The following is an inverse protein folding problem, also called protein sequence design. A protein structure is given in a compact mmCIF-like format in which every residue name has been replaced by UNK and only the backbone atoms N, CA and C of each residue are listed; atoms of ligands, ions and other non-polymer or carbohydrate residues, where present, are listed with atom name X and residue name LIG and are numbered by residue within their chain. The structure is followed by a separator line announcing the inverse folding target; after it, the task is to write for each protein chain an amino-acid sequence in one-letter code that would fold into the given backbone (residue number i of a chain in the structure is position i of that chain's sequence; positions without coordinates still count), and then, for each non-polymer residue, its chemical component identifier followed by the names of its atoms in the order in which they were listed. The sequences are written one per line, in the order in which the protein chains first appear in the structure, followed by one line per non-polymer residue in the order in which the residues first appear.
data_IF_387663474733
#
_entry.id   IF_387663474733
#
_cell.length_a   1.000
_cell.length_b   1.000
_cell.length_c   1.000
_cell.angle_alpha   90.00
_cell.angle_beta   90.00
_cell.angle_gamma   90.00
#
_symmetry.space_group_name_H-M   'P 1'
#
loop_
_entity.id
_entity.type
_entity.pdbx_description
1 polymer ?
#
# COMPACT_ATOMS: atom_id res chain seq x y z
N UNK A 1 -77.31 -7.70 23.96
CA UNK A 1 -76.63 -7.38 23.00
C UNK A 1 -75.44 -6.26 22.14
N UNK A 2 -76.20 -5.29 22.18
CA UNK A 2 -75.34 -4.22 21.09
C UNK A 2 -74.40 -3.77 22.24
N UNK A 3 -73.87 -4.01 23.21
CA UNK A 3 -72.74 -2.96 24.38
C UNK A 3 -71.56 -3.96 23.88
N UNK A 4 -71.93 -5.42 23.72
CA UNK A 4 -70.61 -6.21 23.61
C UNK A 4 -70.13 -6.29 21.75
N UNK A 5 -71.19 -5.97 20.68
CA UNK A 5 -70.78 -5.24 19.55
C UNK A 5 -69.37 -4.44 19.44
N UNK A 6 -69.86 -3.40 20.11
CA UNK A 6 -69.32 -1.95 20.27
C UNK A 6 -68.09 -2.12 20.77
N UNK A 7 -67.98 -2.92 21.87
CA UNK A 7 -66.36 -3.35 22.21
C UNK A 7 -65.40 -3.86 21.65
N UNK A 8 -66.26 -5.07 20.80
CA UNK A 8 -65.51 -5.74 19.60
C UNK A 8 -64.86 -4.88 18.48
N UNK A 9 -65.89 -4.35 17.69
CA UNK A 9 -65.27 -3.31 17.00
C UNK A 9 -64.38 -2.27 17.57
N UNK A 10 -64.28 -1.60 18.75
CA UNK A 10 -63.62 -0.81 19.26
C UNK A 10 -62.25 -1.50 19.19
N UNK A 11 -62.21 -2.98 19.68
CA UNK A 11 -60.85 -3.70 19.56
C UNK A 11 -60.00 -3.81 18.67
N UNK A 12 -61.51 -4.29 17.44
CA UNK A 12 -60.12 -4.59 16.02
C UNK A 12 -59.86 -2.84 15.50
N UNK A 13 -60.13 -2.07 16.12
CA UNK A 13 -59.73 -0.81 15.51
C UNK A 13 -58.84 -0.57 15.90
N UNK A 14 -58.36 -0.42 17.77
CA UNK A 14 -57.49 -0.48 18.28
C UNK A 14 -56.18 -1.64 17.94
N UNK A 15 -56.43 -2.77 17.59
CA UNK A 15 -55.69 -4.03 17.37
C UNK A 15 -54.93 -2.94 15.81
N UNK A 16 -55.69 -3.03 15.10
CA UNK A 16 -55.33 -2.30 13.76
C UNK A 16 -54.94 -1.36 13.58
N UNK A 17 -55.10 -0.07 14.30
CA UNK A 17 -54.41 0.92 14.68
C UNK A 17 -52.54 1.14 14.80
N UNK A 18 -52.54 -0.06 16.31
CA UNK A 18 -51.51 -0.78 16.59
C UNK A 18 -50.19 -1.43 15.75
N UNK A 19 -51.20 -2.05 15.00
CA UNK A 19 -50.31 -2.79 13.69
C UNK A 19 -50.04 -1.99 12.38
N UNK A 20 -50.97 -0.70 12.10
CA UNK A 20 -50.35 0.32 11.53
C UNK A 20 -49.08 1.21 12.10
N UNK A 21 -49.68 1.05 13.52
CA UNK A 21 -48.30 2.06 13.74
C UNK A 21 -46.69 1.20 14.04
N UNK A 22 -46.90 0.04 14.25
CA UNK A 22 -45.81 -0.74 14.24
C UNK A 22 -45.34 -0.91 12.78
N UNK A 23 -46.20 -0.67 12.10
CA UNK A 23 -45.51 -1.01 10.36
C UNK A 23 -44.87 0.35 9.67
N UNK A 24 -45.15 1.24 10.64
CA UNK A 24 -44.71 2.39 10.39
C UNK A 24 -43.28 3.17 11.02
N UNK A 25 -42.97 2.32 12.24
CA UNK A 25 -41.92 2.38 13.15
C UNK A 25 -40.69 1.47 12.39
N UNK A 26 -41.31 0.45 11.87
CA UNK A 26 -40.67 -0.20 11.00
C UNK A 26 -39.75 0.53 9.59
N UNK A 27 -40.82 1.08 9.46
CA UNK A 27 -40.41 1.95 8.06
C UNK A 27 -39.43 2.72 8.07
N UNK A 28 -39.74 3.50 9.23
CA UNK A 28 -38.76 4.83 9.43
C UNK A 28 -37.30 4.41 10.11
N UNK A 29 -37.43 3.49 11.13
CA UNK A 29 -36.23 2.48 11.33
C UNK A 29 -35.37 2.03 10.38
N UNK A 30 -35.93 1.69 9.20
CA UNK A 30 -35.50 1.26 7.77
C UNK A 30 -35.03 2.54 7.05
N UNK A 31 -35.67 3.40 6.82
CA UNK A 31 -35.68 5.03 6.33
C UNK A 31 -34.23 5.35 7.00
N UNK A 32 -34.47 5.60 8.41
CA UNK A 32 -33.34 6.36 9.30
C UNK A 32 -32.05 5.01 8.91
N UNK A 33 -31.93 3.86 8.76
CA UNK A 33 -30.92 3.09 8.82
C UNK A 33 -30.51 3.06 7.50
N UNK A 34 -31.28 3.02 6.07
CA UNK A 34 -30.88 3.89 4.85
C UNK A 34 -30.07 5.22 4.85
N UNK A 35 -30.53 6.12 5.20
CA UNK A 35 -30.05 7.34 5.40
C UNK A 35 -28.73 7.39 6.35
N UNK A 36 -28.29 6.49 7.23
CA UNK A 36 -27.19 5.96 7.57
C UNK A 36 -26.13 5.19 6.66
N UNK A 37 -26.51 4.93 5.64
CA UNK A 37 -25.97 4.16 4.60
C UNK A 37 -24.69 4.79 3.96
N UNK A 38 -23.64 4.46 3.48
CA UNK A 38 -22.10 5.03 3.50
C UNK A 38 -22.77 6.18 2.63
N UNK A 39 -23.19 7.45 3.01
CA UNK A 39 -22.83 8.48 1.73
C UNK A 39 -21.27 8.56 1.34
N UNK A 40 -21.03 9.16 -0.05
CA UNK A 40 -20.13 9.38 -0.99
C UNK A 40 -20.38 10.85 -0.99
N UNK A 41 -19.27 11.45 -0.45
CA UNK A 41 -19.17 12.96 -0.23
C UNK A 41 -17.75 13.36 -1.68
N UNK A 42 -17.79 14.51 -1.86
CA UNK A 42 -16.02 14.76 -2.12
C UNK A 42 -15.04 14.74 -1.59
N UNK A 43 -14.00 14.46 -1.51
CA UNK A 43 -12.91 14.76 -1.12
C UNK A 43 -12.36 16.14 -0.59
N UNK A 44 -12.22 16.94 0.21
CA UNK A 44 -11.84 17.78 0.13
C UNK A 44 -9.75 18.18 -0.09
N UNK A 45 -9.43 19.13 -1.32
CA UNK A 45 -8.56 18.93 -1.57
C UNK A 45 -7.58 20.46 -1.04
N UNK A 46 -6.83 20.20 0.15
CA UNK A 46 -6.26 21.24 0.88
C UNK A 46 -5.47 22.03 -0.49
N UNK A 47 -5.31 23.18 -0.27
CA UNK A 47 -4.77 24.18 -1.17
C UNK A 47 -3.15 24.43 -1.23
N UNK A 48 -2.58 23.80 -0.20
CA UNK A 48 -1.39 23.67 -0.28
C UNK A 48 -0.78 22.27 0.39
N UNK A 49 -0.22 21.46 -0.97
CA UNK A 49 0.30 20.24 -0.90
C UNK A 49 1.67 20.09 -1.12
N UNK A 50 2.33 18.96 -0.71
CA UNK A 50 3.80 18.89 -0.84
C UNK A 50 4.00 17.65 -1.49
N UNK A 51 5.26 16.98 -1.49
CA UNK A 51 5.51 15.89 -1.36
C UNK A 51 7.38 15.88 -1.72
N UNK A 52 7.91 15.32 -0.66
CA UNK A 52 9.38 15.45 -0.81
C UNK A 52 10.20 16.48 -0.46
N UNK A 53 8.57 17.87 0.31
CA UNK A 53 9.18 19.18 0.36
C UNK A 53 9.14 19.93 -1.10
N UNK A 54 8.79 19.27 -1.81
CA UNK A 54 8.47 20.10 -3.34
C UNK A 54 6.88 20.43 -3.37
N UNK A 55 6.53 21.50 -4.02
CA UNK A 55 5.11 21.98 -3.93
C UNK A 55 4.28 21.57 -5.01
N UNK A 56 3.06 21.33 -4.74
CA UNK A 56 2.83 20.29 -5.82
C UNK A 56 1.77 21.96 -6.59
N UNK A 57 1.91 21.87 -7.98
CA UNK A 57 1.32 23.46 -8.09
C UNK A 57 -0.33 22.71 -8.88
N UNK A 58 -1.22 22.75 -7.79
CA UNK A 58 -2.48 22.21 -7.86
C UNK A 58 -3.20 23.21 -9.36
N UNK A 59 -2.84 24.50 -9.31
CA UNK A 59 -3.28 25.29 -10.56
C UNK A 59 -2.75 25.16 -11.88
N UNK A 60 -2.21 24.57 -12.24
CA UNK A 60 -1.36 23.76 -13.19
C UNK A 60 -2.85 22.86 -13.77
N UNK A 61 -2.92 22.67 -15.51
CA UNK A 61 -3.96 22.43 -15.88
C UNK A 61 -3.93 21.10 -15.89
N UNK A 62 -5.48 20.56 -14.98
CA UNK A 62 -5.35 18.82 -15.00
C UNK A 62 -5.10 18.35 -13.71
N UNK A 63 -4.19 18.73 -12.75
CA UNK A 63 -3.59 18.63 -11.71
C UNK A 63 -4.71 17.89 -10.81
N UNK A 64 -5.25 19.04 -10.66
CA UNK A 64 -6.44 19.10 -9.11
C UNK A 64 -7.28 17.89 -9.79
N UNK A 65 -7.72 17.91 -10.88
CA UNK A 65 -8.55 16.72 -11.66
C UNK A 65 -8.26 15.50 -11.34
N UNK A 66 -6.69 15.23 -11.58
CA UNK A 66 -6.04 13.85 -11.49
C UNK A 66 -5.92 13.72 -9.95
N UNK A 67 -5.39 14.70 -9.43
CA UNK A 67 -5.44 14.11 -7.45
C UNK A 67 -6.84 13.67 -7.14
N UNK A 68 -7.77 14.73 -7.28
CA UNK A 68 -9.62 14.47 -6.97
C UNK A 68 -9.82 12.92 -6.82
N UNK A 69 -9.15 12.29 -8.27
CA UNK A 69 -9.56 11.23 -8.69
C UNK A 69 -8.88 10.18 -7.85
N UNK A 70 -7.52 10.07 -7.47
CA UNK A 70 -6.76 9.22 -6.67
C UNK A 70 -7.30 9.17 -5.31
N UNK A 71 -7.52 10.64 -4.96
CA UNK A 71 -7.79 10.56 -3.62
C UNK A 71 -9.06 9.98 -3.47
N UNK A 72 -10.32 10.14 -4.49
CA UNK A 72 -11.74 9.31 -4.44
C UNK A 72 -10.96 7.99 -4.92
N UNK A 73 -10.56 7.23 -5.40
CA UNK A 73 -10.31 6.08 -5.55
C UNK A 73 -9.72 5.58 -4.27
N UNK A 74 -8.72 5.77 -3.99
CA UNK A 74 -7.78 5.47 -2.45
C UNK A 74 -8.81 5.54 -1.48
N UNK A 75 -9.62 6.18 -1.26
CA UNK A 75 -10.70 6.57 0.23
C UNK A 75 -12.02 5.61 -0.25
N UNK A 76 -12.64 5.58 -1.31
CA UNK A 76 -13.31 4.87 -1.76
C UNK A 76 -13.44 3.05 -1.84
N UNK A 77 -12.13 2.95 -2.39
CA UNK A 77 -11.64 1.53 -2.29
C UNK A 77 -11.03 0.92 -0.93
N UNK A 78 -12.30 0.72 0.31
CA UNK A 78 -12.01 1.33 1.82
C UNK A 78 -11.35 -0.16 2.35
N UNK A 79 -11.89 -1.03 1.79
CA UNK A 79 -11.37 -2.37 2.25
C UNK A 79 -9.55 -2.60 1.60
N UNK A 80 -9.35 -2.05 0.62
CA UNK A 80 -7.86 -2.25 0.20
C UNK A 80 -7.38 -1.46 1.15
N UNK A 81 -7.63 0.05 1.51
CA UNK A 81 -6.87 1.02 1.98
C UNK A 81 -7.01 0.63 3.28
N UNK A 82 -7.94 -0.02 3.85
CA UNK A 82 -7.65 -0.41 5.24
C UNK A 82 -6.81 -1.23 5.70
N UNK A 83 -6.72 -2.32 4.47
CA UNK A 83 -5.76 -3.40 4.83
C UNK A 83 -4.14 -3.00 4.38
N UNK A 84 -4.09 -1.88 3.27
CA UNK A 84 -2.62 -1.10 3.46
C UNK A 84 -2.44 -0.45 4.60
N UNK A 85 -3.15 0.51 5.27
CA UNK A 85 -3.38 0.76 6.52
C UNK A 85 -3.11 -0.09 7.87
N UNK A 86 -3.46 -0.92 7.86
CA UNK A 86 -3.16 -1.86 8.56
C UNK A 86 -1.92 -2.52 8.70
N UNK A 87 -1.10 -2.77 7.33
CA UNK A 87 0.20 -3.61 7.29
C UNK A 87 1.30 -2.30 7.36
N UNK A 88 1.20 -0.93 7.46
CA UNK A 88 2.26 0.16 7.04
C UNK A 88 3.00 0.15 8.03
N UNK A 89 2.32 -0.07 9.56
CA UNK A 89 3.28 0.38 11.16
C UNK A 89 4.37 -1.01 11.20
N UNK A 90 3.98 -1.75 10.98
CA UNK A 90 4.95 -3.14 10.39
C UNK A 90 6.41 -2.54 9.28
N UNK A 91 5.88 -2.41 7.84
CA UNK A 91 6.66 -2.41 7.49
C UNK A 91 7.54 -1.34 6.83
N UNK A 92 6.82 0.16 7.96
CA UNK A 92 7.42 1.80 7.48
C UNK A 92 8.24 1.19 8.91
N UNK A 93 8.37 0.46 10.12
CA UNK A 93 9.28 0.53 10.86
C UNK A 93 10.61 0.22 10.10
N UNK A 94 10.65 -0.81 9.13
CA UNK A 94 11.52 -1.15 8.47
C UNK A 94 12.44 -0.45 7.18
N UNK A 95 11.12 0.18 6.22
CA UNK A 95 11.63 1.21 5.23
C UNK A 95 12.26 2.43 5.88
N UNK A 96 11.28 3.23 6.71
CA UNK A 96 11.98 4.71 6.97
C UNK A 96 13.78 4.61 7.42
N UNK A 97 13.73 3.63 8.13
CA UNK A 97 15.53 4.47 9.23
C UNK A 97 16.35 3.86 7.23
N UNK A 98 15.81 2.92 6.52
CA UNK A 98 16.69 2.71 5.47
C UNK A 98 17.18 4.48 4.09
N UNK A 99 15.00 4.70 4.52
CA UNK A 99 15.26 5.96 3.37
C UNK A 99 16.20 7.06 3.92
N UNK A 100 16.04 7.32 5.06
CA UNK A 100 16.91 7.85 6.37
C UNK A 100 18.19 8.09 5.56
N UNK A 101 19.01 6.99 5.91
CA UNK A 101 20.72 6.56 5.88
C UNK A 101 20.84 6.66 4.77
N UNK A 102 19.84 6.76 3.67
CA UNK A 102 20.40 6.88 2.13
C UNK A 102 19.73 8.36 2.03
N UNK A 103 19.62 9.36 2.47
CA UNK A 103 19.15 10.47 2.47
C UNK A 103 17.69 11.14 1.48
N UNK A 104 16.91 9.50 1.16
CA UNK A 104 15.77 9.91 0.86
C UNK A 104 14.55 10.11 1.40
N UNK A 105 13.94 11.20 1.08
CA UNK A 105 12.81 11.75 1.66
C UNK A 105 11.42 10.93 1.83
N UNK A 106 11.27 10.54 2.83
CA UNK A 106 10.48 9.49 4.48
C UNK A 106 9.10 9.66 2.99
N UNK A 107 8.71 10.58 2.48
CA UNK A 107 7.47 10.31 1.28
C UNK A 107 7.57 9.35 0.55
N UNK A 108 9.11 9.00 0.09
CA UNK A 108 9.24 7.64 -1.08
C UNK A 108 8.33 6.29 -0.25
N UNK A 109 8.28 5.95 1.09
CA UNK A 109 7.31 5.23 1.69
C UNK A 109 5.93 4.42 0.59
N UNK A 110 5.54 5.92 0.72
CA UNK A 110 4.50 5.56 -0.12
C UNK A 110 4.79 5.33 -1.48
N UNK A 111 5.77 5.02 -2.08
CA UNK A 111 5.90 4.24 -3.67
C UNK A 111 5.96 2.85 -2.96
N UNK A 112 6.35 2.14 -1.93
CA UNK A 112 6.49 0.67 -1.71
C UNK A 112 4.67 0.49 -1.50
N UNK A 113 3.58 1.86 -0.82
CA UNK A 113 2.25 1.47 -1.18
C UNK A 113 1.51 1.55 -2.28
N UNK A 114 2.06 1.96 -3.20
CA UNK A 114 1.51 1.98 -4.67
C UNK A 114 1.85 1.23 -5.16
N UNK A 115 3.14 0.55 -5.09
CA UNK A 115 3.55 -0.73 -5.90
C UNK A 115 3.09 -1.70 -5.74
N UNK A 116 2.67 -2.17 -4.50
CA UNK A 116 2.35 -3.94 -3.86
C UNK A 116 1.30 -3.42 -2.90
N UNK A 117 1.03 -2.18 -2.21
CA UNK A 117 0.12 -2.70 -0.91
C UNK A 117 0.57 -3.16 0.07
N UNK A 118 2.09 -3.01 -0.23
CA UNK A 118 3.28 -3.33 1.36
C UNK A 118 2.58 -5.31 1.23
N UNK A 119 3.00 -5.70 0.07
CA UNK A 119 2.92 -6.69 0.45
C UNK A 119 3.59 -7.58 -0.97
N UNK A 120 4.32 -8.86 -0.86
CA UNK A 120 4.97 -9.27 -1.96
C UNK A 120 4.17 -9.94 -2.62
N UNK A 121 4.34 -9.13 -3.81
CA UNK A 121 3.33 -9.77 -4.98
C UNK A 121 4.00 -9.71 -6.40
N UNK A 122 3.54 -10.17 -6.91
CA UNK A 122 4.20 -10.82 -8.54
C UNK A 122 3.38 -10.21 -9.55
N UNK A 123 3.62 -8.64 -10.58
CA UNK A 123 2.96 -8.84 -11.10
C UNK A 123 3.00 -9.40 -12.72
N UNK A 124 1.83 -9.12 -13.68
CA UNK A 124 1.91 -9.68 -14.95
C UNK A 124 2.75 -9.44 -15.81
N UNK A 125 4.18 -8.78 -15.54
CA UNK A 125 4.91 -8.24 -16.29
C UNK A 125 5.80 -9.14 -15.37
N UNK A 126 5.74 -9.67 -14.54
CA UNK A 126 7.58 -9.82 -13.90
C UNK A 126 8.25 -9.27 -12.58
N UNK A 127 7.63 -7.79 -12.65
CA UNK A 127 7.66 -7.34 -11.88
C UNK A 127 7.52 -8.08 -10.26
N UNK A 128 8.42 -8.14 -9.02
CA UNK A 128 8.23 -8.49 -7.99
C UNK A 128 8.69 -7.54 -6.61
N UNK A 129 8.10 -8.39 -5.39
CA UNK A 129 8.26 -8.10 -4.10
C UNK A 129 7.28 -6.23 -3.91
N UNK A 130 7.39 -5.81 -2.77
CA UNK A 130 7.15 -4.62 -1.94
C UNK A 130 7.28 -3.84 -2.77
N UNK A 131 8.50 -3.25 -3.81
CA UNK A 131 9.23 -2.22 -4.82
C UNK A 131 9.09 -2.62 -6.25
N UNK A 132 8.40 -3.55 -6.33
CA UNK A 132 7.98 -4.12 -7.49
C UNK A 132 9.11 -3.83 -8.28
N UNK A 133 10.16 -4.58 -8.71
CA UNK A 133 11.55 -4.86 -9.19
C UNK A 133 11.38 -5.37 -10.16
N UNK A 134 11.75 -5.45 -11.39
CA UNK A 134 11.96 -6.33 -12.66
C UNK A 134 12.87 -6.87 -12.21
N UNK A 135 13.29 -8.00 -12.76
CA UNK A 135 14.19 -9.04 -12.81
C UNK A 135 15.78 -7.86 -13.09
N UNK A 136 15.73 -7.76 -14.48
CA UNK A 136 16.99 -6.75 -14.73
C UNK A 136 17.00 -5.95 -13.80
N UNK A 137 16.29 -5.10 -13.54
CA UNK A 137 16.65 -3.89 -13.24
C UNK A 137 17.23 -4.27 -11.18
N UNK A 138 16.67 -5.02 -11.00
CA UNK A 138 16.71 -5.47 -9.54
C UNK A 138 18.30 -6.33 -9.32
N UNK A 139 18.69 -6.83 -10.35
CA UNK A 139 20.38 -6.98 -10.87
C UNK A 139 20.95 -5.86 -10.64
N UNK A 140 20.50 -4.79 -11.43
CA UNK A 140 21.41 -3.42 -11.86
C UNK A 140 21.54 -3.04 -10.87
N UNK A 141 20.39 -3.23 -9.48
CA UNK A 141 20.59 -2.43 -8.36
C UNK A 141 21.06 -3.25 -7.37
N UNK A 142 22.04 -4.38 -7.63
CA UNK A 142 22.78 -4.93 -6.86
C UNK A 142 21.69 -6.53 -6.35
N UNK A 143 20.60 -6.26 -6.74
CA UNK A 143 19.59 -7.85 -5.66
C UNK A 143 20.16 -8.76 -6.52
N UNK A 144 20.52 -10.38 -5.63
CA UNK A 144 20.76 -11.89 -5.87
C UNK A 144 19.28 -11.98 -6.45
N UNK A 145 19.26 -12.79 -7.91
CA UNK A 145 18.55 -13.35 -8.58
C UNK A 145 18.67 -14.41 -9.26
N UNK A 146 18.55 -15.66 -8.44
CA UNK A 146 19.04 -16.98 -9.02
C UNK A 146 17.73 -18.09 -8.73
N UNK A 147 18.41 -19.43 -9.14
CA UNK A 147 17.27 -20.22 -8.77
C UNK A 147 16.99 -20.51 -7.65
N UNK A 148 17.97 -20.32 -6.65
CA UNK A 148 17.70 -20.55 -5.12
C UNK A 148 17.22 -18.89 -4.12
N UNK A 149 17.41 -18.14 -4.62
CA UNK A 149 16.97 -16.67 -4.16
C UNK A 149 16.40 -15.68 -5.05
N UNK A 150 15.82 -14.79 -4.28
CA UNK A 150 14.97 -13.55 -5.44
C UNK A 150 15.14 -12.64 -4.32
N UNK A 151 15.98 -11.44 -4.18
CA UNK A 151 15.89 -10.96 -3.78
C UNK A 151 14.99 -9.43 -3.03
N UNK A 152 14.61 -9.78 -4.43
CA UNK A 152 13.47 -8.77 -4.45
C UNK A 152 12.53 -8.78 -3.71
N UNK A 153 12.19 -10.42 -3.09
CA UNK A 153 11.39 -10.59 -1.80
C UNK A 153 11.85 -10.19 -0.77
N UNK A 154 13.59 -9.22 -0.60
CA UNK A 154 13.50 -9.30 0.96
C UNK A 154 13.33 -7.41 1.30
N UNK A 155 12.73 -7.76 2.13
CA UNK A 155 12.49 -5.93 2.31
C UNK A 155 13.60 -4.95 2.52
N UNK A 156 14.74 -5.70 2.98
CA UNK A 156 15.78 -4.31 3.66
C UNK A 156 16.68 -4.51 2.35
N UNK A 157 16.55 -5.40 1.25
CA UNK A 157 17.56 -5.68 0.40
C UNK A 157 17.40 -4.45 -0.57
N UNK A 158 15.68 -4.93 -0.69
CA UNK A 158 14.69 -4.43 -1.68
C UNK A 158 14.62 -3.01 -1.47
N UNK A 159 13.99 -2.55 -0.25
CA UNK A 159 14.73 -1.08 -0.13
C UNK A 159 16.00 -0.63 0.01
N UNK A 160 17.49 -0.71 0.22
CA UNK A 160 18.17 -0.47 0.12
C UNK A 160 18.41 -0.25 -1.88
N UNK A 161 18.01 -1.45 -2.72
CA UNK A 161 17.76 -1.06 -3.84
C UNK A 161 17.50 0.20 -4.25
N UNK A 162 15.85 0.11 -3.66
CA UNK A 162 14.94 1.23 -4.51
C UNK A 162 16.09 2.59 -4.04
N UNK A 163 16.24 2.82 -2.27
CA UNK A 163 17.13 4.08 -2.33
C UNK A 163 18.43 4.40 -3.44
N UNK A 164 18.79 3.60 -4.02
CA UNK A 164 19.90 3.47 -4.96
C UNK A 164 19.62 4.12 -6.26
N UNK A 165 18.61 3.07 -6.80
CA UNK A 165 17.53 3.96 -7.65
C UNK A 165 17.03 5.58 -7.33
N UNK A 166 16.41 5.77 -6.30
CA UNK A 166 15.86 6.89 -6.18
C UNK A 166 17.14 8.15 -6.15
N UNK A 167 17.78 7.82 -5.56
CA UNK A 167 18.86 8.89 -5.69
C UNK A 167 19.39 9.02 -7.03
N UNK A 168 19.77 8.34 -7.94
CA UNK A 168 20.62 8.29 -8.90
C UNK A 168 19.01 9.02 -10.06
N UNK A 169 18.25 8.70 -10.08
CA UNK A 169 16.99 9.36 -10.48
C UNK A 169 17.04 10.83 -10.31
N UNK A 170 17.19 11.51 -8.36
CA UNK A 170 17.55 12.87 -8.16
C UNK A 170 18.59 13.16 -8.55
N UNK A 171 19.52 12.57 -9.03
CA UNK A 171 20.89 13.08 -9.38
C UNK A 171 20.72 13.79 -11.09
N UNK A 172 20.06 12.56 -11.59
CA UNK A 172 19.72 12.98 -12.86
C UNK A 172 18.62 13.77 -13.59
N UNK A 173 17.94 14.02 -12.78
CA UNK A 173 16.55 14.95 -13.08
C UNK A 173 16.37 16.44 -11.93
N UNK A 174 17.14 16.24 -10.93
CA UNK A 174 17.22 17.62 -10.23
C UNK A 174 15.86 17.36 -9.57
N UNK A 175 14.56 16.83 -9.77
CA UNK A 175 13.23 16.50 -8.53
C UNK A 175 13.00 15.38 -8.27
N UNK A 176 12.63 15.32 -7.19
CA UNK A 176 11.92 14.39 -6.65
C UNK A 176 10.57 13.40 -7.41
N UNK A 177 9.80 14.58 -7.85
CA UNK A 177 8.65 14.47 -8.93
C UNK A 177 8.93 13.54 -9.55
N UNK A 178 10.09 14.13 -10.63
CA UNK A 178 10.64 13.25 -11.79
C UNK A 178 11.27 12.40 -11.34
N UNK A 179 11.86 12.03 -10.33
CA UNK A 179 12.62 10.93 -9.79
C UNK A 179 11.49 10.17 -9.46
N UNK A 180 10.36 9.98 -8.97
CA UNK A 180 8.95 9.07 -8.54
C UNK A 180 8.11 8.75 -10.02
N UNK A 181 8.26 9.70 -11.04
CA UNK A 181 7.48 9.19 -12.14
C UNK A 181 8.88 8.36 -12.74
N UNK A 182 9.94 8.16 -12.63
CA UNK A 182 10.77 7.61 -13.55
C UNK A 182 10.69 5.88 -13.00
N UNK A 183 10.36 6.21 -11.64
CA UNK A 183 9.89 4.64 -10.99
C UNK A 183 9.06 4.06 -11.60
N UNK A 184 8.29 4.69 -12.30
CA UNK A 184 7.15 3.71 -12.87
C UNK A 184 6.74 3.89 -14.42
N UNK A 185 8.26 5.08 -15.47
CA UNK A 185 8.37 5.01 -16.54
C UNK A 185 9.62 4.11 -17.24
N UNK A 186 10.81 4.53 -15.76
CA UNK A 186 12.18 4.40 -16.14
C UNK A 186 12.83 5.60 -16.51
N UNK A 187 13.70 5.72 -16.27
CA UNK A 187 14.94 6.88 -16.49
C UNK A 187 14.94 7.67 -17.55
N UNK A 188 15.56 6.31 -18.55
CA UNK A 188 15.65 6.17 -20.28
C UNK A 188 14.06 7.15 -20.61
N UNK A 189 12.95 6.60 -20.39
CA UNK A 189 12.03 6.84 -20.34
C UNK A 189 11.39 8.48 -20.29
N UNK A 190 11.44 8.87 -18.78
CA UNK A 190 11.33 10.47 -18.79
C UNK A 190 12.09 11.40 -18.90
N UNK A 191 13.83 10.65 -19.34
CA UNK A 191 14.59 11.80 -20.34
C UNK A 191 14.00 11.59 -21.91
N UNK A 192 13.71 10.70 -22.23
CA UNK A 192 12.90 10.70 -23.61
C UNK A 192 11.93 11.95 -23.94
N UNK A 193 10.64 11.93 -22.99
CA UNK A 193 9.48 12.41 -22.51
C UNK A 193 10.02 13.73 -22.78
N UNK A 194 10.99 14.44 -21.55
CA UNK A 194 11.63 15.60 -21.14
C UNK A 194 12.22 16.30 -22.72
N UNK A 195 13.23 15.69 -23.46
CA UNK A 195 13.25 16.12 -25.06
C UNK A 195 12.57 16.43 -25.81
N UNK A 196 11.72 15.31 -25.81
CA UNK A 196 10.89 14.79 -27.13
C UNK A 196 9.89 16.46 -27.13
N UNK A 197 9.43 17.01 -25.23
CA UNK A 197 8.08 17.96 -25.37
C UNK A 197 8.84 19.01 -25.09
N UNK A 198 10.21 19.20 -24.98
CA UNK A 198 10.55 20.72 -24.34
C UNK A 198 10.21 20.89 -23.62
N UNK A 199 10.13 19.82 -22.11
CA UNK A 199 9.55 20.78 -20.68
C UNK A 199 10.35 20.16 -19.97
N UNK A 200 10.58 20.92 -18.80
CA UNK A 200 11.61 20.00 -17.42
C UNK A 200 10.88 19.72 -16.57
N UNK A 201 9.94 19.63 -15.89
CA UNK A 201 8.82 19.67 -15.39
C UNK A 201 7.92 18.80 -15.55
N UNK A 202 7.79 17.66 -14.24
CA UNK A 202 7.19 16.31 -14.53
C UNK A 202 5.41 16.98 -14.58
N UNK A 203 5.17 17.90 -14.35
CA UNK A 203 3.52 18.35 -14.02
C UNK A 203 3.45 19.41 -15.52
N UNK A 204 4.50 19.45 -16.38
CA UNK A 204 4.09 19.60 -17.77
C UNK A 204 4.20 18.54 -18.71
N UNK A 205 4.77 17.45 -18.67
CA UNK A 205 4.77 16.10 -19.25
C UNK A 205 3.49 15.68 -19.73
N UNK A 206 3.27 15.75 -21.09
CA UNK A 206 1.89 14.87 -21.47
C UNK A 206 2.42 13.46 -21.62
N UNK A 207 1.93 12.31 -20.60
CA UNK A 207 2.24 11.14 -20.59
C UNK A 207 0.93 10.45 -20.08
N UNK A 208 1.57 9.06 -20.64
CA UNK A 208 0.35 7.76 -20.83
C UNK A 208 -0.65 8.03 -19.02
N UNK A 209 -1.64 7.32 -19.40
CA UNK A 209 -2.60 7.37 -18.02
C UNK A 209 -1.86 7.14 -16.76
N UNK A 210 -1.08 5.44 -16.90
CA UNK A 210 -0.62 5.09 -15.57
C UNK A 210 0.31 6.82 -15.02
N UNK A 211 1.67 6.74 -15.33
CA UNK A 211 2.81 7.63 -15.27
C UNK A 211 1.83 9.21 -15.17
N UNK A 212 1.33 9.52 -15.74
CA UNK A 212 0.75 11.27 -15.69
C UNK A 212 -0.22 11.11 -14.31
N UNK A 213 -0.89 10.01 -13.17
CA UNK A 213 -0.95 9.78 -12.51
C UNK A 213 -0.20 9.18 -11.24
N UNK A 214 1.00 9.23 -11.26
CA UNK A 214 1.78 8.33 -10.41
C UNK A 214 2.25 8.67 -9.12
N UNK A 215 2.90 10.07 -9.41
CA UNK A 215 2.82 11.36 -8.57
C UNK A 215 2.04 11.44 -7.77
N UNK A 216 0.68 12.18 -8.03
CA UNK A 216 -0.35 12.26 -7.55
C UNK A 216 -1.05 11.28 -6.78
N UNK A 217 -1.09 9.80 -7.04
CA UNK A 217 -1.17 8.82 -6.64
C UNK A 217 -0.73 8.27 -4.83
N UNK A 218 1.12 8.87 -5.43
CA UNK A 218 1.55 9.00 -4.39
C UNK A 218 1.28 9.98 -3.14
N UNK A 219 0.97 11.07 -3.63
CA UNK A 219 0.82 12.51 -2.54
C UNK A 219 -1.04 11.79 -2.16
N UNK A 220 -1.82 11.13 -2.53
CA UNK A 220 -3.26 11.10 -2.37
C UNK A 220 -2.82 10.12 -1.54
N UNK A 221 -2.13 8.91 -0.88
CA UNK A 221 -1.43 8.15 -0.21
C UNK A 221 -1.07 8.53 1.01
N UNK A 222 0.02 9.43 0.65
CA UNK A 222 0.53 10.36 1.81
C UNK A 222 -0.67 10.90 2.51
N UNK A 223 -1.69 11.67 2.18
CA UNK A 223 -2.82 12.55 2.16
C UNK A 223 -3.39 11.29 3.41
N UNK A 224 -3.92 10.32 2.90
CA UNK A 224 -4.89 9.10 3.38
C UNK A 224 -3.89 8.44 4.62
N UNK A 225 -2.87 8.30 4.49
CA UNK A 225 -2.01 7.53 5.94
C UNK A 225 -1.43 8.44 6.99
N UNK A 226 -1.45 9.61 6.81
CA UNK A 226 -1.25 10.80 7.41
C UNK A 226 -2.19 11.31 8.47
N UNK A 227 -3.49 10.91 8.00
CA UNK A 227 -4.67 11.58 8.26
C UNK A 227 -5.81 10.66 8.01
N UNK A 228 -5.64 9.47 8.44
CA UNK A 228 -6.83 8.74 7.79
C UNK A 228 -7.73 8.85 8.86
N UNK A 229 -8.21 9.51 9.61
CA UNK A 229 -9.32 9.73 9.83
C UNK A 229 -10.39 10.68 9.59
N UNK A 230 -9.20 12.11 8.27
CA UNK A 230 -10.21 12.93 7.71
C UNK A 230 -10.84 12.02 6.25
N UNK A 231 -9.98 10.65 6.05
CA UNK A 231 -10.57 10.29 4.82
C UNK A 231 -11.73 8.93 4.89
N UNK A 232 -11.94 8.82 6.65
CA UNK A 232 -13.04 7.79 7.05
C UNK A 232 -12.47 6.61 7.68
N UNK A 233 -10.98 6.58 7.99
CA UNK A 233 -10.31 5.23 8.16
C UNK A 233 -10.38 5.06 9.45
N UNK A 234 -11.35 4.93 10.62
CA UNK A 234 -10.59 4.73 12.01
C UNK A 234 -10.11 3.23 12.26
N UNK A 235 -8.64 3.52 12.79
CA UNK A 235 -7.73 2.68 13.27
C UNK A 235 -7.27 2.72 14.37
N UNK A 236 -7.00 2.04 15.40
CA UNK A 236 -6.35 2.11 16.61
C UNK A 236 -5.25 1.42 16.67
N UNK A 237 -4.43 1.56 17.73
CA UNK A 237 -3.03 0.73 17.40
C UNK A 237 -2.82 -0.84 17.52
N UNK A 238 -3.81 -1.17 18.00
CA UNK A 238 -4.11 -2.51 18.14
C UNK A 238 -4.62 -3.53 16.97
N UNK A 239 -5.09 -2.52 16.05
CA UNK A 239 -5.76 -3.00 14.51
C UNK A 239 -4.75 -3.19 13.57
N UNK A 240 -3.37 -2.83 13.66
CA UNK A 240 -2.16 -2.48 12.50
C UNK A 240 -1.05 -4.34 13.10
N UNK A 241 -1.12 -4.33 12.05
CA UNK A 241 -0.32 -5.63 12.21
C UNK A 241 1.65 -5.34 12.23
N UNK A 242 2.31 -6.41 13.42
CA UNK A 242 3.33 -6.32 13.73
C UNK A 242 3.83 -7.63 13.51
N UNK A 243 4.90 -7.38 13.04
CA UNK A 243 5.72 -8.67 12.92
C UNK A 243 5.80 -9.45 14.12
N UNK A 244 5.89 -10.84 13.95
CA UNK A 244 6.21 -12.31 14.55
C UNK A 244 7.71 -12.01 15.42
N UNK A 245 7.61 -12.19 16.55
CA UNK A 245 9.41 -12.06 17.14
C UNK A 245 9.93 -13.36 16.44
N UNK A 246 10.98 -12.59 16.08
CA UNK A 246 12.36 -13.46 15.28
C UNK A 246 13.66 -12.92 15.91
N UNK A 247 14.50 -13.82 15.52
CA UNK A 247 16.22 -13.60 15.81
C UNK A 247 16.85 -13.67 13.93
N UNK A 248 17.79 -13.06 13.77
CA UNK A 248 18.70 -12.68 13.06
C UNK A 248 20.01 -14.16 13.28
N UNK A 249 19.76 -15.18 12.50
CA UNK A 249 20.73 -16.54 11.80
C UNK A 249 21.84 -16.28 10.95
N UNK A 250 22.52 -16.22 11.01
CA UNK A 250 23.53 -16.56 10.69
C UNK A 250 23.87 -18.05 9.73
N UNK A 251 23.52 -18.52 8.50
CA UNK A 251 24.05 -19.49 7.53
C UNK A 251 25.19 -19.44 7.31
N UNK A 252 26.08 -19.90 7.38
CA UNK A 252 27.51 -20.71 6.85
C UNK A 252 27.95 -21.68 6.70
N UNK A 253 26.79 -22.59 6.03
CA UNK A 253 26.81 -23.80 5.46
C UNK A 253 25.61 -23.99 4.97
N UNK A 254 26.03 -24.44 3.58
CA UNK A 254 25.05 -25.00 3.01
C UNK A 254 23.59 -25.70 3.62
N UNK A 255 22.45 -25.70 3.30
CA UNK A 255 21.08 -26.15 3.90
C UNK A 255 20.76 -26.68 3.08
N UNK A 256 20.87 -27.99 2.66
CA UNK A 256 20.32 -29.02 2.03
C UNK A 256 18.97 -29.04 1.61
N UNK A 257 18.28 -29.17 2.67
CA UNK A 257 16.58 -29.10 2.76
C UNK A 257 16.28 -28.17 4.08
N UNK A 258 15.77 -27.31 3.48
CA UNK A 258 14.96 -26.03 4.29
C UNK A 258 13.56 -26.72 4.94
N UNK A 259 13.22 -27.95 4.98
CA UNK A 259 12.25 -28.45 5.97
C UNK A 259 13.15 -29.00 6.96
N UNK A 260 14.10 -29.76 6.73
CA UNK A 260 14.63 -30.27 7.71
C UNK A 260 15.39 -29.26 8.47
N UNK A 261 16.13 -28.28 8.17
CA UNK A 261 16.54 -27.26 9.35
C UNK A 261 15.66 -26.37 9.71
N UNK A 262 14.54 -25.98 9.05
CA UNK A 262 13.13 -25.79 9.69
C UNK A 262 12.66 -26.55 11.45
N UNK A 263 13.08 -27.47 11.35
CA UNK A 263 12.89 -28.62 12.33
C UNK A 263 13.66 -28.50 13.15
N UNK A 264 14.64 -28.33 12.81
CA UNK A 264 16.26 -28.76 13.78
C UNK A 264 16.85 -27.05 14.70
N UNK A 265 15.93 -25.81 14.34
CA UNK A 265 15.53 -24.96 14.71
C UNK A 265 14.20 -24.67 15.15
N UNK A 266 13.32 -25.49 15.54
CA UNK A 266 12.05 -25.56 16.63
C UNK A 266 11.42 -25.15 15.68
N UNK A 267 11.32 -24.95 14.48
CA UNK A 267 10.26 -24.64 13.93
C UNK A 267 10.10 -25.02 12.80
N UNK A 268 8.89 -24.94 11.38
CA UNK A 268 8.43 -25.54 10.30
C UNK A 268 8.50 -24.87 9.24
N UNK A 269 8.77 -25.59 8.20
CA UNK A 269 9.44 -24.50 6.34
C UNK A 269 8.07 -24.06 6.01
N UNK A 270 6.84 -23.94 6.66
CA UNK A 270 5.44 -22.64 6.31
C UNK A 270 6.40 -20.94 6.94
N UNK A 271 6.28 -21.60 8.91
CA UNK A 271 6.94 -20.03 9.05
C UNK A 271 8.25 -19.70 8.87
N UNK A 272 8.85 -20.73 8.31
CA UNK A 272 10.58 -19.92 8.17
C UNK A 272 10.72 -19.40 6.76
N UNK A 273 10.06 -20.41 5.79
CA UNK A 273 9.69 -19.12 4.26
C UNK A 273 9.56 -18.17 4.17
N UNK A 274 7.76 -18.07 5.29
CA UNK A 274 7.04 -16.71 5.32
C UNK A 274 8.27 -15.84 6.10
N UNK A 275 8.64 -16.08 7.07
CA UNK A 275 9.87 -14.94 7.52
C UNK A 275 10.79 -14.61 6.45
N UNK A 276 11.18 -15.67 5.87
CA UNK A 276 12.11 -15.33 4.58
C UNK A 276 11.88 -15.73 3.04
N UNK A 277 10.61 -15.03 2.79
CA UNK A 277 10.35 -15.25 1.48
C UNK A 277 11.09 -14.72 0.30
N UNK A 278 12.36 -14.59 0.52
CA UNK A 278 13.05 -14.48 -0.90
C UNK A 278 13.95 -15.97 -1.26
N UNK A 279 13.85 -16.61 -0.08
CA UNK A 279 13.95 -17.72 -0.42
C UNK A 279 13.45 -18.98 -1.50
N UNK A 280 13.82 -19.23 -2.67
CA UNK A 280 12.98 -19.45 -3.54
C UNK A 280 12.49 -21.28 -3.31
N UNK A 281 13.74 -22.32 -3.54
CA UNK A 281 13.63 -23.56 -3.52
C UNK A 281 13.52 -24.18 -2.00
N UNK A 282 13.73 -25.30 -1.73
CA UNK A 282 13.87 -26.05 -1.18
C UNK A 282 15.19 -26.29 -0.37
N UNK A 283 16.30 -25.82 -0.95
CA UNK A 283 17.62 -25.70 -0.36
C UNK A 283 18.33 -24.22 -0.44
N UNK A 284 19.36 -24.17 -0.08
CA UNK A 284 20.38 -22.77 0.22
C UNK A 284 21.77 -23.62 0.06
N UNK A 285 22.33 -22.96 -1.19
CA UNK A 285 23.84 -22.79 -0.78
C UNK A 285 24.34 -21.65 -1.12
N UNK A 286 25.76 -21.93 -0.14
CA UNK A 286 26.90 -20.57 -0.06
C UNK A 286 27.63 -20.32 -1.22
N UNK A 287 27.13 -20.62 -2.42
CA UNK A 287 27.82 -20.18 -3.45
C UNK A 287 28.15 -18.45 -3.79
N UNK A 288 27.44 -17.85 -3.05
CA UNK A 288 27.96 -16.32 -3.04
C UNK A 288 28.40 -15.77 -1.28
N UNK A 289 28.82 -16.52 -0.40
CA UNK A 289 28.90 -16.47 0.69
C UNK A 289 27.59 -16.48 1.99
N UNK A 290 27.83 -16.30 3.28
CA UNK A 290 26.91 -16.49 4.09
C UNK A 290 25.62 -15.94 3.92
N UNK A 291 24.72 -16.24 4.31
CA UNK A 291 22.78 -15.45 4.41
C UNK A 291 22.35 -15.77 5.91
N UNK A 292 21.92 -14.65 6.33
CA UNK A 292 21.46 -14.18 7.42
C UNK A 292 19.78 -14.87 7.07
N UNK A 293 19.13 -15.36 8.00
CA UNK A 293 17.60 -15.63 8.06
C UNK A 293 17.07 -15.50 8.93
N UNK A 294 15.68 -15.02 9.13
CA UNK A 294 14.66 -14.70 10.18
C UNK A 294 14.54 -16.21 11.18
N UNK A 295 14.78 -16.21 11.88
CA UNK A 295 13.57 -17.67 12.57
C UNK A 295 13.01 -17.10 13.87
N UNK A 296 11.98 -17.57 14.11
CA UNK A 296 10.95 -17.62 15.08
C UNK A 296 12.22 -17.42 16.67
N UNK A 297 11.84 -16.19 17.07
CA UNK A 297 11.90 -16.53 18.80
C UNK A 297 11.19 -17.57 19.29
N UNK A 298 11.88 -18.27 20.02
CA UNK A 298 11.71 -19.21 20.56
C UNK A 298 11.16 -18.93 21.93
#
# INVERSE_FOLDING_TARGET
MLKNTTILVLAIIAISLLFVSSKNTEKEDQATKMEKGAHVYPIPIPSHLSFAEEPIPLSKYGIKERLDRELLVNTYWQSNTMIMLKRSKRIFTVIEPILEQYGIPDDFKYLAVAESGLVNVTSHLGAKGIWQFMKSSGKDYGLRINDQVDERLHLVKSTKAACVYLKEAYERFGTWSLAAASYNRGMAGIRRDLAKQFVTDYYDLHLNAETSRYMLRLLALKQIFDNPRDFGFHIEDKDYYTFQAFVHTVVDEDIPNISEYAQSIGTNYHILKSMNPWIKGNELRLSNGPYTIKAPLQ
#
